data_IF_206958545724
#
_entry.id   IF_206958545724
#
_cell.length_a   1.000
_cell.length_b   1.000
_cell.length_c   1.000
_cell.angle_alpha   90.00
_cell.angle_beta   90.00
_cell.angle_gamma   90.00
#
_symmetry.space_group_name_H-M   'P 1'
#
loop_
_entity.id
_entity.type
_entity.pdbx_description
1 polymer ?
#
# COMPACT_ATOMS: atom_id res chain seq x y z
N UNK A 1 -18.82 -11.55 -18.79
CA UNK A 1 -18.40 -12.14 -18.22
C UNK A 1 -16.62 -12.13 -18.87
N UNK A 2 -16.60 -10.97 -18.65
CA UNK A 2 -14.83 -10.49 -19.19
C UNK A 2 -13.85 -11.28 -19.13
N UNK A 3 -13.09 -11.16 -20.19
CA UNK A 3 -12.03 -12.52 -20.62
C UNK A 3 -10.39 -11.78 -19.80
N UNK A 4 -10.54 -10.79 -18.96
CA UNK A 4 -9.63 -10.00 -17.70
C UNK A 4 -9.62 -11.15 -16.25
N UNK A 5 -10.99 -11.45 -16.50
CA UNK A 5 -11.07 -12.26 -14.79
C UNK A 5 -10.49 -13.59 -14.62
N UNK A 6 -9.80 -14.26 -15.61
CA UNK A 6 -9.30 -15.63 -15.27
C UNK A 6 -7.94 -15.69 -15.60
N UNK A 7 -7.02 -14.67 -15.92
CA UNK A 7 -5.25 -14.68 -15.95
C UNK A 7 -4.67 -14.63 -14.21
N UNK A 8 -3.73 -15.10 -14.36
CA UNK A 8 -2.96 -15.11 -13.27
C UNK A 8 -1.78 -14.24 -13.11
N UNK A 9 -2.20 -12.82 -11.96
CA UNK A 9 -0.61 -12.03 -12.13
C UNK A 9 0.02 -12.68 -11.91
N UNK A 10 1.19 -12.41 -12.90
CA UNK A 10 2.41 -13.15 -12.54
C UNK A 10 3.75 -12.17 -12.43
N UNK A 11 3.33 -11.30 -13.01
CA UNK A 11 4.68 -10.22 -12.96
C UNK A 11 4.16 -8.67 -11.76
N UNK A 12 5.08 -8.54 -10.86
CA UNK A 12 5.21 -7.57 -9.86
C UNK A 12 6.04 -6.50 -9.41
N UNK A 13 5.31 -5.46 -8.93
CA UNK A 13 6.51 -4.43 -8.41
C UNK A 13 5.95 -4.03 -7.29
N UNK A 14 7.07 -4.27 -6.07
CA UNK A 14 6.73 -4.34 -4.75
C UNK A 14 7.60 -3.16 -4.50
N UNK A 15 7.19 -2.36 -3.51
CA UNK A 15 7.35 -1.11 -3.07
C UNK A 15 7.44 -0.99 -1.63
N UNK A 16 8.21 -0.54 -0.92
CA UNK A 16 8.14 0.01 0.91
C UNK A 16 8.69 1.54 0.86
N UNK A 17 7.78 2.14 1.47
CA UNK A 17 7.80 3.61 1.80
C UNK A 17 8.29 3.54 3.28
N UNK A 18 9.71 3.87 3.84
CA UNK A 18 10.56 3.91 4.94
C UNK A 18 10.54 5.90 5.72
N UNK A 19 10.43 5.81 6.96
CA UNK A 19 11.27 7.01 7.41
C UNK A 19 11.84 6.41 8.81
N UNK A 20 12.46 7.55 9.55
CA UNK A 20 12.97 6.84 11.11
C UNK A 20 11.74 6.88 11.81
N UNK A 21 12.02 5.99 12.72
CA UNK A 21 11.05 5.44 13.44
C UNK A 21 12.15 5.64 14.91
N UNK A 22 11.36 6.13 16.32
CA UNK A 22 12.03 5.52 17.11
C UNK A 22 11.85 4.07 17.88
N UNK A 23 11.18 3.31 17.01
CA UNK A 23 11.09 1.58 17.01
C UNK A 23 11.03 1.61 15.55
N UNK A 24 12.10 0.88 14.85
CA UNK A 24 11.93 0.57 13.61
C UNK A 24 11.24 -1.16 13.64
N UNK A 25 10.45 -0.85 12.42
CA UNK A 25 9.59 -1.76 11.90
C UNK A 25 10.33 -2.29 10.76
N UNK A 26 10.75 -1.86 9.47
CA UNK A 26 10.99 -2.44 8.50
C UNK A 26 11.80 -3.54 8.36
N UNK A 27 12.21 -4.07 9.21
CA UNK A 27 13.14 -5.76 9.27
C UNK A 27 12.16 -7.02 9.53
N UNK A 28 10.50 -6.12 9.95
CA UNK A 28 9.79 -6.91 10.30
C UNK A 28 8.56 -6.86 9.12
N UNK A 29 9.12 -5.73 8.50
CA UNK A 29 7.87 -5.94 7.35
C UNK A 29 8.68 -6.32 5.78
N UNK A 30 9.90 -6.33 5.32
CA UNK A 30 10.66 -6.88 4.66
C UNK A 30 10.53 -8.40 5.03
N UNK A 31 10.49 -9.35 6.49
CA UNK A 31 10.25 -10.62 6.26
C UNK A 31 9.29 -10.96 6.54
N UNK A 32 8.21 -10.53 6.64
CA UNK A 32 7.08 -10.87 6.33
C UNK A 32 6.12 -10.44 5.06
N UNK A 33 6.83 -10.00 4.01
CA UNK A 33 6.67 -9.57 2.74
C UNK A 33 7.49 -10.95 1.82
N UNK A 34 8.75 -11.07 2.34
CA UNK A 34 9.34 -12.92 1.64
C UNK A 34 8.68 -13.74 2.29
N UNK A 35 8.17 -14.27 3.12
CA UNK A 35 6.91 -14.80 3.82
C UNK A 35 5.47 -15.03 3.02
N UNK A 36 5.36 -13.58 2.64
CA UNK A 36 4.03 -13.88 1.35
C UNK A 36 4.35 -13.90 0.35
N UNK A 37 6.11 -14.25 -0.18
CA UNK A 37 5.97 -14.31 -1.52
C UNK A 37 6.95 -14.04 -2.36
N UNK A 38 7.17 -12.46 -1.91
CA UNK A 38 7.84 -11.33 -2.55
C UNK A 38 9.52 -11.32 -2.20
N UNK A 39 10.24 -11.86 -3.25
CA UNK A 39 11.44 -11.86 -2.87
C UNK A 39 12.17 -10.39 -3.18
N UNK A 40 11.75 -9.94 -4.22
CA UNK A 40 12.43 -8.54 -5.03
C UNK A 40 11.81 -7.43 -4.49
N UNK A 41 12.13 -6.62 -3.70
CA UNK A 41 11.67 -5.86 -2.88
C UNK A 41 12.56 -4.21 -3.51
N UNK A 42 11.88 -2.82 -3.17
CA UNK A 42 12.57 -1.74 -3.45
C UNK A 42 12.26 -0.77 -2.38
N UNK A 43 12.99 -0.18 -1.90
CA UNK A 43 13.52 0.62 -0.31
C UNK A 43 13.42 2.28 -0.43
N UNK A 44 12.44 2.84 -0.51
CA UNK A 44 11.88 4.45 -0.59
C UNK A 44 12.63 4.75 0.47
N UNK A 45 13.02 5.24 1.17
CA UNK A 45 13.96 5.81 2.21
C UNK A 45 14.34 6.61 2.46
N UNK A 46 13.72 7.82 3.93
CA UNK A 46 13.57 9.14 3.66
C UNK A 46 15.55 9.07 4.50
N UNK A 47 15.76 10.28 4.50
CA UNK A 47 17.19 10.10 5.72
C UNK A 47 17.16 9.84 7.02
N UNK A 48 17.99 9.18 7.46
CA UNK A 48 18.36 8.53 8.77
C UNK A 48 17.78 7.24 8.68
N UNK A 49 17.12 6.27 8.06
CA UNK A 49 16.92 5.37 8.22
C UNK A 49 17.97 4.00 7.96
N UNK A 50 17.88 2.80 9.12
CA UNK A 50 18.66 2.08 9.14
C UNK A 50 18.07 1.33 8.25
N UNK A 51 19.00 0.86 7.23
CA UNK A 51 18.91 0.25 6.22
C UNK A 51 19.48 -1.73 6.14
N UNK A 52 18.63 -2.42 6.47
CA UNK A 52 19.21 -4.25 7.13
C UNK A 52 20.71 -4.14 5.99
N UNK A 53 21.64 -4.85 6.73
CA UNK A 53 22.68 -5.17 6.36
C UNK A 53 22.65 -6.31 5.04
N UNK A 54 21.22 -7.32 5.26
CA UNK A 54 21.09 -8.57 4.37
C UNK A 54 20.44 -8.04 3.12
N UNK A 55 21.04 -6.82 2.20
CA UNK A 55 20.39 -5.62 0.76
C UNK A 55 20.36 -7.26 -0.05
N UNK A 56 20.76 -8.29 -0.15
CA UNK A 56 19.95 -9.21 -0.96
C UNK A 56 18.76 -9.43 -1.96
N UNK A 57 18.73 -9.03 -2.78
CA UNK A 57 17.02 -8.72 -3.47
C UNK A 57 16.68 -7.67 -3.15
N UNK A 58 17.09 -6.46 -2.01
CA UNK A 58 16.69 -5.21 -1.99
C UNK A 58 17.09 -4.15 -2.91
N UNK A 59 16.72 -3.32 -3.73
CA UNK A 59 16.71 -1.95 -4.59
C UNK A 59 16.42 -0.88 -3.65
N UNK A 60 17.64 -0.43 -3.23
CA UNK A 60 17.64 0.44 -1.92
C UNK A 60 17.65 1.92 -2.79
N UNK A 61 16.62 2.76 -2.34
CA UNK A 61 16.35 4.01 -3.11
C UNK A 61 16.39 5.07 -2.12
N UNK A 62 17.54 6.13 -1.60
CA UNK A 62 17.85 6.61 -0.71
C UNK A 62 17.30 7.98 -1.01
N UNK A 63 16.57 8.74 -0.31
CA UNK A 63 16.37 10.17 -0.58
C UNK A 63 16.72 11.08 -0.49
N UNK A 64 17.02 12.50 -0.72
CA UNK A 64 18.18 13.19 -0.12
C UNK A 64 17.89 14.06 0.75
N UNK A 65 16.59 14.47 0.91
CA UNK A 65 16.12 15.07 2.00
C UNK A 65 14.55 14.54 2.51
N UNK A 66 13.66 14.99 3.82
CA UNK A 66 12.81 14.32 4.12
C UNK A 66 11.37 14.89 3.60
N UNK A 67 10.64 13.77 2.59
CA UNK A 67 9.83 14.44 1.75
C UNK A 67 8.55 14.41 2.37
N UNK A 68 8.22 13.82 3.99
CA UNK A 68 6.84 13.15 4.23
C UNK A 68 6.37 12.02 3.75
N UNK A 69 5.51 11.71 3.78
CA UNK A 69 4.38 10.21 3.35
C UNK A 69 4.17 10.46 2.07
N UNK A 70 3.15 11.36 1.99
CA UNK A 70 2.57 11.42 0.69
C UNK A 70 3.63 11.54 -0.09
N UNK A 71 4.67 12.74 -0.69
CA UNK A 71 5.51 12.79 -1.52
C UNK A 71 6.50 11.71 -1.65
N UNK A 72 6.82 11.17 -0.57
CA UNK A 72 7.50 10.11 -0.89
C UNK A 72 7.22 8.69 -1.26
N UNK A 73 5.78 8.48 -0.97
CA UNK A 73 4.78 7.51 -1.41
C UNK A 73 4.42 7.71 -3.02
N UNK A 74 4.22 9.23 -3.26
CA UNK A 74 3.80 9.63 -4.81
C UNK A 74 5.51 9.06 -5.73
N UNK A 75 6.21 9.57 -4.91
CA UNK A 75 7.36 9.16 -5.78
C UNK A 75 8.05 8.12 -6.28
N UNK A 76 7.77 7.43 -4.83
CA UNK A 76 8.26 5.99 -4.68
C UNK A 76 7.34 5.52 -6.08
N UNK A 77 5.59 5.13 -6.07
CA UNK A 77 4.99 4.97 -6.92
C UNK A 77 5.45 4.96 -8.53
N UNK A 78 6.21 6.12 -8.64
CA UNK A 78 6.29 6.94 -10.01
C UNK A 78 7.41 6.22 -10.25
N UNK A 79 8.55 6.01 -9.74
CA UNK A 79 9.81 5.28 -10.25
C UNK A 79 9.32 3.83 -10.22
N UNK A 80 8.34 3.33 -9.61
CA UNK A 80 8.27 1.91 -9.90
C UNK A 80 7.35 1.29 -11.09
N UNK A 81 6.75 2.40 -11.91
CA UNK A 81 6.21 2.51 -12.41
C UNK A 81 7.43 3.20 -13.93
N UNK A 82 8.12 3.55 -13.81
CA UNK A 82 9.09 3.84 -14.89
C UNK A 82 10.36 2.67 -14.45
N UNK A 83 10.41 2.20 -13.63
CA UNK A 83 11.62 0.94 -13.34
C UNK A 83 11.20 -0.07 -14.44
N UNK A 84 9.53 -0.57 -13.86
CA UNK A 84 9.00 -1.78 -14.66
C UNK A 84 7.51 -1.08 -15.34
N UNK A 85 7.40 -0.62 -16.08
CA UNK A 85 6.36 -0.13 -16.85
C UNK A 85 5.32 -1.42 -17.60
N UNK A 86 5.96 -3.03 -17.61
CA UNK A 86 5.04 -3.97 -17.29
C UNK A 86 4.54 -4.72 -16.35
N UNK A 87 4.78 -4.05 -15.16
CA UNK A 87 4.17 -5.00 -13.85
C UNK A 87 2.72 -5.10 -13.95
N UNK A 88 1.80 -5.83 -13.79
CA UNK A 88 0.47 -6.13 -13.68
C UNK A 88 0.00 -5.78 -12.30
N UNK A 89 0.73 -5.62 -11.62
CA UNK A 89 1.13 -4.96 -10.12
C UNK A 89 1.61 -4.56 -9.44
N UNK A 90 1.54 -3.46 -8.42
CA UNK A 90 2.26 -2.41 -8.15
C UNK A 90 1.96 -2.52 -6.96
N UNK A 91 2.47 -3.54 -6.03
CA UNK A 91 2.03 -3.65 -4.59
C UNK A 91 2.87 -2.30 -3.57
N UNK A 92 2.76 -1.10 -2.79
CA UNK A 92 3.60 -0.43 -2.26
C UNK A 92 2.70 0.00 -0.53
N UNK A 93 3.38 -0.37 0.16
CA UNK A 93 3.16 -0.50 1.79
C UNK A 93 4.35 0.66 2.35
N UNK A 94 3.74 0.54 3.20
CA UNK A 94 4.50 1.55 4.42
C UNK A 94 5.72 0.29 5.23
N UNK A 95 5.88 1.22 5.63
CA UNK A 95 7.09 -0.11 6.75
C UNK A 95 6.69 -0.45 8.21
N UNK A 96 5.86 -0.18 8.16
CA UNK A 96 5.05 -0.90 9.61
C UNK A 96 4.10 -2.08 9.80
N UNK A 97 4.01 -2.70 8.56
CA UNK A 97 3.11 -3.53 8.15
C UNK A 97 3.96 -5.42 8.75
N UNK A 98 3.08 -6.15 8.88
CA UNK A 98 3.01 -7.44 8.72
C UNK A 98 1.87 -8.11 7.98
N UNK A 99 2.71 -8.91 7.08
CA UNK A 99 1.51 -9.30 5.92
C UNK A 99 1.16 -10.93 6.10
N UNK A 100 0.36 -11.99 5.54
CA UNK A 100 0.18 -12.63 5.70
C UNK A 100 0.93 -13.41 4.63
N UNK A 101 1.68 -14.80 5.28
CA UNK A 101 2.18 -15.78 4.90
C UNK A 101 1.10 -16.14 3.56
N UNK A 102 1.89 -16.27 2.53
CA UNK A 102 1.62 -17.01 1.45
C UNK A 102 0.52 -16.01 0.62
N UNK A 103 0.49 -14.40 1.10
CA UNK A 103 -0.22 -13.37 0.73
C UNK A 103 0.06 -13.71 -1.10
N UNK A 104 1.06 -13.95 -1.42
CA UNK A 104 1.08 -13.33 -3.37
C UNK A 104 0.39 -14.64 -4.17
N UNK A 105 0.38 -15.92 -3.58
CA UNK A 105 -0.07 -16.67 -4.63
C UNK A 105 -1.90 -16.68 -4.36
N UNK A 106 -2.17 -16.33 -3.21
CA UNK A 106 -3.58 -16.35 -3.36
C UNK A 106 -4.37 -14.86 -3.84
N UNK A 107 -3.49 -13.72 -4.00
CA UNK A 107 -4.00 -12.31 -5.32
C UNK A 107 -3.57 -12.90 -6.59
N UNK A 108 -2.15 -13.62 -6.81
CA UNK A 108 -2.49 -14.07 -7.76
C UNK A 108 -3.58 -14.51 -8.47
N UNK A 109 -4.47 -15.30 -7.60
CA UNK A 109 -5.38 -16.37 -8.45
C UNK A 109 -6.79 -15.14 -8.05
N UNK A 110 -7.09 -13.91 -7.34
CA UNK A 110 -8.23 -13.54 -6.43
C UNK A 110 -8.08 -12.21 -6.60
N UNK A 111 -7.14 -11.47 -7.52
CA UNK A 111 -7.07 -10.01 -7.30
C UNK A 111 -7.51 -9.44 -8.67
N UNK A 112 -8.33 -8.17 -8.32
CA UNK A 112 -9.12 -7.67 -9.71
C UNK A 112 -10.85 -8.06 -9.44
N UNK A 113 -11.07 -7.73 -7.84
CA UNK A 113 -12.23 -7.95 -8.17
C UNK A 113 -13.57 -7.35 -9.50
N UNK A 114 -13.00 -6.51 -10.06
CA UNK A 114 -13.74 -6.07 -10.96
C UNK A 114 -12.83 -5.59 -11.73
N UNK A 115 -13.65 -5.03 -13.19
CA UNK A 115 -13.09 -5.18 -14.80
C UNK A 115 -11.93 -3.81 -14.48
N UNK A 116 -12.69 -2.92 -13.89
CA UNK A 116 -12.04 -1.69 -13.49
C UNK A 116 -11.99 -1.42 -11.96
N UNK A 117 -10.83 -0.70 -11.96
CA UNK A 117 -10.74 -0.31 -10.39
C UNK A 117 -9.38 0.70 -10.59
N UNK A 118 -10.05 1.45 -9.33
CA UNK A 118 -9.15 2.19 -8.73
C UNK A 118 -8.05 1.90 -8.16
N UNK A 119 -8.24 1.04 -6.73
CA UNK A 119 -7.21 0.50 -5.81
C UNK A 119 -7.76 -0.91 -5.58
N UNK A 120 -6.47 -1.51 -5.10
CA UNK A 120 -7.40 -2.61 -3.88
C UNK A 120 -6.23 -2.34 -2.65
N UNK A 121 -6.32 -2.09 -1.26
CA UNK A 121 -6.42 -2.38 -0.40
C UNK A 121 -6.28 -3.68 0.39
N UNK A 122 -5.52 -4.06 0.67
CA UNK A 122 -5.08 -5.46 1.30
C UNK A 122 -5.66 -5.54 2.93
N UNK A 123 -5.46 -4.35 3.17
CA UNK A 123 -5.55 -3.63 4.63
C UNK A 123 -6.90 -3.12 4.69
N UNK A 124 -7.46 -3.92 6.02
CA UNK A 124 -9.02 -3.74 6.19
C UNK A 124 -9.16 -3.19 7.60
N UNK A 125 -9.22 -1.74 7.54
CA UNK A 125 -8.99 -1.48 9.35
C UNK A 125 -10.22 -1.63 9.74
N UNK A 126 -10.11 -1.70 11.37
CA UNK A 126 -11.16 -2.11 12.31
C UNK A 126 -13.06 -1.66 11.92
N UNK A 127 -12.55 -0.55 11.94
CA UNK A 127 -13.97 0.16 11.85
C UNK A 127 -15.00 0.53 10.17
N UNK A 128 -14.12 -0.50 9.14
CA UNK A 128 -15.04 -0.89 8.19
C UNK A 128 -15.99 -2.17 8.81
N UNK A 129 -16.23 -2.34 7.57
CA UNK A 129 -17.17 -3.88 7.41
C UNK A 129 -16.35 -5.00 7.37
N UNK A 130 -16.13 -5.89 8.38
CA UNK A 130 -16.07 -6.64 8.49
C UNK A 130 -16.59 -8.46 7.83
N UNK A 131 -16.25 -9.21 6.94
CA UNK A 131 -16.58 -10.60 6.98
C UNK A 131 -15.67 -11.25 7.31
N UNK A 132 -16.16 -12.31 7.81
CA UNK A 132 -15.54 -13.44 8.46
C UNK A 132 -15.05 -14.51 7.13
N UNK A 133 -15.84 -14.47 6.14
CA UNK A 133 -15.43 -15.08 4.71
C UNK A 133 -14.41 -14.22 4.10
N UNK A 134 -13.09 -14.60 3.59
CA UNK A 134 -12.34 -14.04 2.86
C UNK A 134 -12.54 -13.23 1.26
N UNK A 135 -12.75 -12.16 1.39
CA UNK A 135 -13.26 -11.31 0.30
C UNK A 135 -12.96 -9.87 -0.45
N UNK A 136 -13.01 -9.44 -1.41
CA UNK A 136 -12.81 -7.75 -1.74
C UNK A 136 -14.20 -7.52 -1.13
N UNK A 137 -14.30 -5.73 -0.63
CA UNK A 137 -15.21 -5.35 -0.15
C UNK A 137 -14.76 -4.44 -0.31
N UNK A 138 -15.99 -3.60 -1.46
CA UNK A 138 -16.18 -2.40 -2.02
C UNK A 138 -16.12 -1.31 -0.97
N UNK A 139 -15.09 -0.47 -1.41
CA UNK A 139 -14.69 0.57 0.00
C UNK A 139 -15.23 2.46 -0.79
N UNK A 140 -16.34 2.77 -0.65
CA UNK A 140 -17.14 4.19 -1.22
C UNK A 140 -16.57 5.48 -0.08
N UNK A 141 -15.64 5.57 0.70
CA UNK A 141 -15.84 6.69 1.45
C UNK A 141 -15.01 7.96 0.80
N UNK A 142 -14.51 7.97 0.01
CA UNK A 142 -13.97 8.91 -0.91
C UNK A 142 -12.94 9.40 0.04
N UNK A 143 -12.49 10.66 0.07
CA UNK A 143 -11.77 11.88 1.68
C UNK A 143 -11.36 10.78 3.10
N UNK A 144 -12.51 10.07 3.15
CA UNK A 144 -12.49 9.37 4.30
C UNK A 144 -12.03 7.74 4.42
N UNK A 145 -11.35 7.36 3.03
CA UNK A 145 -11.39 6.33 2.76
C UNK A 145 -9.91 6.01 3.75
N UNK A 146 -9.61 4.57 4.23
CA UNK A 146 -8.41 4.33 5.06
C UNK A 146 -7.63 2.66 3.95
N UNK A 147 -6.64 2.95 3.76
CA UNK A 147 -5.86 1.80 3.47
C UNK A 147 -4.30 1.83 2.75
N UNK A 148 -3.90 3.18 2.70
CA UNK A 148 -2.26 3.25 2.36
C UNK A 148 -1.24 2.66 3.13
N UNK A 149 -2.04 2.09 3.87
CA UNK A 149 -0.85 0.64 4.52
C UNK A 149 -0.51 0.15 3.55
N UNK A 150 -1.04 -0.65 2.57
CA UNK A 150 -0.68 -1.71 1.91
C UNK A 150 -1.51 -1.66 0.35
N UNK A 151 -0.91 -0.77 -0.41
CA UNK A 151 -2.28 -0.48 -1.34
C UNK A 151 -1.59 -1.31 -3.58
N UNK A 152 -2.27 -1.90 -3.54
CA UNK A 152 -1.88 -2.58 -5.00
C UNK A 152 -2.93 -1.92 -6.22
N UNK A 153 -1.87 -1.29 -6.95
CA UNK A 153 -2.74 -0.99 -8.12
C UNK A 153 -2.32 -1.76 -9.43
N UNK A 154 -3.32 -1.55 -10.31
CA UNK A 154 -3.13 -2.26 -11.65
C UNK A 154 -2.16 -1.08 -12.40
N UNK A 155 -1.33 -1.76 -13.71
CA UNK A 155 -0.81 -1.41 -14.28
C UNK A 155 -1.56 0.14 -15.05
N UNK A 156 -2.63 0.39 -15.11
CA UNK A 156 -3.20 1.76 -16.14
C UNK A 156 -4.27 2.36 -14.91
N UNK A 157 -4.43 1.62 -13.76
CA UNK A 157 -4.77 2.48 -12.49
C UNK A 157 -3.54 3.28 -12.02
N UNK A 158 -2.22 3.11 -12.18
CA UNK A 158 -1.06 3.42 -11.16
C UNK A 158 -1.02 4.90 -12.44
N UNK A 159 -0.97 4.38 -13.71
CA UNK A 159 -0.63 5.67 -14.61
C UNK A 159 -1.48 6.82 -14.55
N UNK A 160 -3.25 6.21 -14.51
CA UNK A 160 -4.35 7.27 -14.24
C UNK A 160 -3.88 8.31 -13.50
N UNK A 161 -3.69 7.40 -11.89
CA UNK A 161 -3.59 7.98 -10.74
C UNK A 161 -2.32 9.15 -10.86
N UNK A 162 -1.41 8.35 -11.60
CA UNK A 162 -0.37 9.48 -11.55
C UNK A 162 -0.53 10.94 -12.21
N UNK A 163 -1.18 10.30 -13.46
CA UNK A 163 -1.37 11.38 -14.22
C UNK A 163 -2.70 12.74 -13.95
N UNK A 164 -3.54 12.17 -12.74
CA UNK A 164 -4.44 13.08 -12.54
C UNK A 164 -3.63 14.42 -11.67
N UNK A 165 -4.03 15.33 -11.86
CA UNK A 165 -3.77 16.93 -11.98
C UNK A 165 -4.04 17.47 -10.49
N UNK A 166 -5.06 16.17 -9.73
CA UNK A 166 -5.32 16.80 -8.06
C UNK A 166 -4.67 15.80 -7.33
N UNK A 167 -4.49 14.52 -7.66
CA UNK A 167 -3.37 14.01 -6.46
C UNK A 167 -1.69 14.93 -7.27
N UNK A 168 -1.37 15.30 -8.19
CA UNK A 168 -0.44 15.37 -8.41
C UNK A 168 0.05 17.01 -7.24
N UNK A 169 -1.44 17.76 -7.48
CA UNK A 169 -1.55 19.15 -6.90
C UNK A 169 -1.78 18.90 -5.03
N UNK A 170 -1.35 17.55 -4.36
CA UNK A 170 -2.03 17.88 -3.17
C UNK A 170 -0.96 18.10 -2.48
N UNK A 171 1.02 18.40 -2.86
CA UNK A 171 1.61 18.17 -2.63
C UNK A 171 1.45 19.84 -2.28
N UNK A 172 0.97 21.03 -3.31
CA UNK A 172 1.12 22.11 -3.11
C UNK A 172 -0.39 22.62 -2.40
N UNK A 173 -1.26 22.12 -2.30
CA UNK A 173 -2.42 22.81 -2.24
C UNK A 173 -3.34 21.72 -1.35
N UNK A 174 -2.92 20.59 -0.70
CA UNK A 174 -3.35 19.35 -0.06
C UNK A 174 -2.94 20.14 1.62
N UNK A 175 -3.61 19.91 2.92
CA UNK A 175 -3.41 19.58 4.29
C UNK A 175 -2.57 19.84 4.79
N UNK A 176 -2.21 20.13 5.47
CA UNK A 176 -0.78 19.86 6.01
C UNK A 176 0.37 19.99 5.23
N UNK A 177 0.56 20.98 4.03
CA UNK A 177 1.30 21.21 3.12
C UNK A 177 1.33 19.94 2.14
N UNK A 178 0.64 19.23 2.06
CA UNK A 178 0.13 17.50 1.38
C UNK A 178 1.52 16.94 1.78
N UNK A 179 2.22 16.65 3.13
CA UNK A 179 2.67 15.62 3.19
C UNK A 179 2.31 14.65 3.90
N UNK A 180 0.98 14.31 3.86
CA UNK A 180 0.39 13.32 4.43
C UNK A 180 -1.12 13.34 3.81
N UNK A 181 -1.84 11.97 3.99
CA UNK A 181 -3.27 11.58 3.56
C UNK A 181 -3.07 10.88 2.67
N UNK A 182 -2.03 9.81 2.56
CA UNK A 182 -2.22 9.07 1.33
C UNK A 182 -3.68 8.44 0.84
N UNK A 183 -4.38 8.11 2.21
CA UNK A 183 -5.57 7.26 1.92
C UNK A 183 -7.12 8.06 1.64
N UNK A 184 -6.82 9.43 1.69
CA UNK A 184 -7.82 10.65 1.32
C UNK A 184 -7.64 10.69 0.01
N UNK A 185 -6.62 11.32 -0.32
CA UNK A 185 -6.30 11.59 -1.54
C UNK A 185 -6.23 10.54 -2.31
N UNK A 186 -6.09 8.94 -2.24
CA UNK A 186 -6.55 7.97 -3.12
C UNK A 186 -8.12 7.72 -3.42
N UNK A 187 -8.83 7.56 -2.04
CA UNK A 187 -10.12 7.58 -1.85
C UNK A 187 -10.69 8.81 -2.56
N UNK A 188 -10.02 10.00 -2.21
CA UNK A 188 -11.00 11.16 -3.58
C UNK A 188 -10.84 10.49 -4.59
N UNK A 189 -9.81 10.60 -5.26
CA UNK A 189 -9.38 10.20 -6.31
C UNK A 189 -10.40 8.92 -7.19
N UNK A 190 -10.64 7.54 -6.58
CA UNK A 190 -10.98 6.93 -6.83
C UNK A 190 -12.67 7.03 -7.06
N UNK A 191 -13.64 7.87 -6.05
CA UNK A 191 -14.23 8.73 -6.19
C UNK A 191 -14.46 9.48 -7.44
N UNK A 192 -13.77 10.32 -7.50
CA UNK A 192 -14.04 11.27 -8.61
C UNK A 192 -13.48 10.88 -9.58
N UNK A 193 -13.02 9.85 -10.30
CA UNK A 193 -13.09 8.87 -11.03
C UNK A 193 -13.58 7.77 -11.66
N UNK A 194 -15.19 7.45 -10.38
CA UNK A 194 -16.19 6.49 -10.70
C UNK A 194 -15.20 5.68 -10.47
N UNK A 195 -13.97 5.05 -9.84
CA UNK A 195 -13.64 3.65 -9.68
C UNK A 195 -13.39 3.09 -8.92
N UNK A 196 -13.50 1.83 -8.94
CA UNK A 196 -14.08 1.41 -7.32
C UNK A 196 -12.93 1.14 -6.13
N UNK A 197 -12.65 1.08 -5.18
CA UNK A 197 -12.33 1.42 -4.20
C UNK A 197 -12.35 -0.13 -3.71
N UNK A 198 -11.57 -1.31 -3.44
CA UNK A 198 -11.55 -2.13 -2.17
C UNK A 198 -10.81 -2.57 -1.68
N UNK A 199 -11.56 -2.94 -0.28
CA UNK A 199 -10.64 -3.74 1.17
C UNK A 199 -10.46 -4.84 1.15
N UNK A 200 -9.50 -6.07 1.62
CA UNK A 200 -9.85 -7.02 2.01
C UNK A 200 -10.22 -7.41 3.30
N UNK A 201 -10.87 -8.25 3.69
CA UNK A 201 -11.54 -8.19 4.58
C UNK A 201 -11.89 -10.12 4.58
N UNK A 202 -11.14 -11.01 5.86
CA UNK A 202 -10.27 -10.04 6.64
C UNK A 202 -8.89 -9.53 6.19
N UNK A 203 -8.47 -9.01 7.11
CA UNK A 203 -7.37 -8.15 6.28
C UNK A 203 -5.92 -9.14 6.51
N UNK A 204 -5.18 -9.21 5.26
CA UNK A 204 -4.00 -9.70 4.96
C UNK A 204 -3.24 -8.83 5.21
N UNK A 205 -3.11 -7.66 5.66
CA UNK A 205 -2.32 -7.05 6.83
C UNK A 205 -2.14 -6.56 8.19
N UNK A 206 -1.44 -6.58 8.80
CA UNK A 206 -1.82 -5.94 10.35
C UNK A 206 -0.65 -4.89 10.25
N UNK A 207 -1.36 -3.77 11.13
CA UNK A 207 -0.54 -2.59 11.14
C UNK A 207 -0.02 -2.86 12.40
N UNK A 208 1.93 -2.63 12.62
CA UNK A 208 2.39 -2.55 13.73
C UNK A 208 3.03 -1.46 14.12
N UNK A 209 3.04 -0.38 13.83
CA UNK A 209 3.64 0.76 13.85
C UNK A 209 2.95 1.49 15.69
N UNK A 210 3.56 1.44 16.68
CA UNK A 210 3.27 1.73 17.84
C UNK A 210 3.14 3.02 17.80
N UNK A 211 4.25 3.69 17.33
CA UNK A 211 4.68 5.13 17.15
C UNK A 211 4.64 5.24 15.69
N UNK A 212 3.70 6.89 15.23
CA UNK A 212 3.46 7.34 14.00
C UNK A 212 4.62 8.57 13.99
N UNK A 213 5.36 8.64 12.84
CA UNK A 213 6.25 9.93 12.33
C UNK A 213 5.26 10.96 12.02
N UNK A 214 4.23 10.45 11.82
CA UNK A 214 3.36 11.73 11.26
C UNK A 214 2.21 12.04 12.41
N UNK A 215 1.89 11.49 13.15
CA UNK A 215 1.21 11.56 14.44
C UNK A 215 1.11 11.15 15.88
N UNK A 216 2.37 12.03 16.40
CA UNK A 216 3.34 11.35 17.38
C UNK A 216 2.51 11.12 18.95
N UNK A 217 1.06 11.66 19.18
CA UNK A 217 0.05 10.93 19.87
C UNK A 217 -0.56 9.75 19.61
N UNK A 218 -0.17 9.35 17.79
CA UNK A 218 -1.38 7.97 17.78
C UNK A 218 -0.24 6.65 17.91
N UNK A 219 -1.33 5.46 18.65
CA UNK A 219 -0.45 4.51 18.81
C UNK A 219 -1.42 3.47 17.79
N UNK A 220 -0.88 2.19 17.98
CA UNK A 220 -1.18 0.96 17.23
C UNK A 220 -2.83 0.86 18.24
N UNK A 221 -3.11 1.28 18.96
CA UNK A 221 -4.28 1.05 19.79
C UNK A 221 -5.54 1.95 18.77
N UNK A 222 -6.81 0.88 18.90
CA UNK A 222 -7.88 1.60 18.52
C UNK A 222 -8.01 0.98 16.90
N UNK A 223 -8.69 2.17 15.87
CA UNK A 223 -8.76 2.04 14.62
C UNK A 223 -7.56 1.41 13.89
N UNK A 224 -6.88 1.85 13.86
CA UNK A 224 -5.64 1.53 13.23
C UNK A 224 -5.03 -0.27 13.19
N UNK A 225 -5.39 -0.67 14.13
CA UNK A 225 -5.66 -2.35 14.22
C UNK A 225 -6.63 -2.89 12.84
N UNK A 226 -6.13 -4.01 12.46
CA UNK A 226 -7.41 -4.77 11.79
C UNK A 226 -7.57 -5.68 13.08
N UNK A 227 -9.19 -5.69 12.91
CA UNK A 227 -10.10 -6.50 13.76
C UNK A 227 -9.83 -7.82 14.13
N UNK A 228 -9.35 -8.26 12.23
CA UNK A 228 -9.15 -10.04 11.93
C UNK A 228 -7.91 -9.65 11.10
N UNK A 229 -7.18 -10.20 11.37
CA UNK A 229 -5.63 -10.33 10.44
C UNK A 229 -5.24 -11.82 10.26
N UNK A 230 -5.43 -12.38 9.00
CA UNK A 230 -4.98 -13.71 8.85
C UNK A 230 -3.55 -13.59 8.73
N UNK A 231 -2.59 -14.60 9.62
CA UNK A 231 -1.43 -14.95 10.05
C UNK A 231 -1.10 -15.70 8.73
N UNK A 232 -1.87 -16.79 7.72
CA UNK A 232 -1.55 -17.50 7.05
C UNK A 232 -3.30 -17.52 6.07
N UNK A 233 -2.57 -17.72 4.73
CA UNK A 233 -3.44 -17.61 3.51
C UNK A 233 -3.21 -19.03 3.19
N UNK A 234 -4.84 -19.96 2.58
CA UNK A 234 -4.84 -20.93 2.17
C UNK A 234 -4.85 -20.92 0.39
#
# INVERSE_FOLDING_TARGET
>A
MDVLSNRNITHWSVGITTAPRTEPTLNQTIDSLRKAGWDQLQIYAEPGVEIPADSQNLLIVPRTERLGAFPNWYLALTEMLLRDPKAEAYLLCQDDVLIAENTRAYLERRLWPAAEIGVVSIYCPSHYQQNSTPDFIREDRGWRSWGALAYIFSNPSARLLLSDVTVLNHRGFGPAEGLKQIDAVVGLWCERQQLPYFVHSPSLVQHIGETSTIYPTASVAGHRKANHFLEHIQ
#
